data_IF_211118571466
#
_entry.id   IF_211118571466
#
_cell.length_a   1.000
_cell.length_b   1.000
_cell.length_c   1.000
_cell.angle_alpha   90.00
_cell.angle_beta   90.00
_cell.angle_gamma   90.00
#
_symmetry.space_group_name_H-M   'P 1'
#
loop_
_entity.id
_entity.type
_entity.pdbx_description
1 polymer ?
#
# COMPACT_ATOMS: atom_id res chain seq x y z
N UNK A 1 8.60 12.28 -15.89
CA UNK A 1 7.64 11.33 -15.63
C UNK A 1 7.38 11.22 -13.91
N UNK A 2 6.30 10.82 -13.86
CA UNK A 2 5.40 10.47 -12.67
C UNK A 2 6.49 10.08 -11.61
N UNK A 3 6.58 10.35 -10.30
CA UNK A 3 6.98 9.53 -8.67
C UNK A 3 6.11 7.92 -8.76
N UNK A 4 6.84 7.43 -8.50
CA UNK A 4 6.32 6.00 -8.19
C UNK A 4 6.67 5.66 -6.44
N UNK A 5 5.98 4.74 -6.06
CA UNK A 5 5.76 4.37 -4.79
C UNK A 5 6.07 2.50 -5.03
N UNK A 6 6.95 1.92 -4.32
CA UNK A 6 6.58 1.04 -4.16
C UNK A 6 5.63 0.19 -2.80
N UNK A 7 4.69 -0.60 -2.86
CA UNK A 7 3.67 -1.15 -1.84
C UNK A 7 4.18 -3.01 -1.82
N UNK A 8 4.79 -3.21 -0.52
CA UNK A 8 4.44 -4.69 -0.13
C UNK A 8 3.77 -5.58 0.34
N UNK A 9 2.85 -4.82 0.95
CA UNK A 9 1.98 -5.06 1.63
C UNK A 9 0.55 -5.66 0.38
N UNK A 10 0.29 -6.82 -0.17
CA UNK A 10 -0.67 -6.74 -0.92
C UNK A 10 -2.09 -6.16 -0.46
N UNK A 11 -2.46 -6.49 0.86
CA UNK A 11 -3.77 -5.89 1.17
C UNK A 11 -3.95 -4.14 0.98
N UNK A 12 -2.78 -3.85 0.97
CA UNK A 12 -2.57 -1.91 1.34
C UNK A 12 -2.63 -1.66 -0.17
N UNK A 13 -1.55 -2.56 -1.03
CA UNK A 13 -1.89 -1.98 -2.50
C UNK A 13 -3.39 -2.30 -2.84
N UNK A 14 -4.18 -2.68 -3.07
CA UNK A 14 -5.35 -4.08 -3.29
C UNK A 14 -6.39 -2.44 -2.66
N UNK A 15 -6.44 -1.91 -1.67
CA UNK A 15 -7.04 -1.02 -0.49
C UNK A 15 -6.75 -0.18 -2.11
N UNK A 16 -5.70 0.75 -1.83
CA UNK A 16 -5.06 2.04 -2.26
C UNK A 16 -5.99 1.77 -3.93
N UNK A 17 -5.53 0.57 -4.88
CA UNK A 17 -6.34 0.50 -6.09
C UNK A 17 -7.69 0.67 -6.07
N UNK A 18 -8.47 0.00 -4.99
CA UNK A 18 -9.94 0.38 -4.74
C UNK A 18 -10.04 1.46 -4.60
N UNK A 19 -9.74 2.66 -4.46
CA UNK A 19 -9.88 4.15 -4.16
C UNK A 19 -9.13 5.35 -5.48
N UNK A 20 -9.55 4.15 -6.41
CA UNK A 20 -9.16 4.50 -7.64
C UNK A 20 -7.48 4.89 -8.01
N UNK A 21 -6.97 4.91 -7.03
CA UNK A 21 -4.97 5.20 -7.40
C UNK A 21 -4.22 4.02 -8.23
N UNK A 22 -4.03 4.94 -9.53
CA UNK A 22 -3.36 3.92 -10.65
C UNK A 22 -2.00 3.06 -10.23
N UNK A 23 -2.72 2.10 -10.48
CA UNK A 23 -1.41 0.96 -10.82
C UNK A 23 -0.40 1.29 -11.97
N UNK A 24 0.79 1.12 -12.01
CA UNK A 24 2.30 1.39 -13.22
C UNK A 24 2.37 -0.06 -13.47
N UNK A 25 2.43 -0.81 -13.04
CA UNK A 25 3.15 -2.15 -13.08
C UNK A 25 2.78 -2.51 -11.34
N UNK A 26 3.51 -4.17 -11.56
CA UNK A 26 4.05 -5.08 -10.53
C UNK A 26 5.53 -5.96 -10.70
N UNK A 27 6.48 -6.11 -9.95
CA UNK A 27 7.59 -6.87 -9.91
C UNK A 27 7.90 -7.83 -8.61
N UNK A 28 8.77 -8.79 -9.18
CA UNK A 28 9.07 -9.80 -8.15
C UNK A 28 10.08 -9.07 -7.52
N UNK A 29 9.46 -9.16 -5.91
CA UNK A 29 10.64 -9.06 -5.18
C UNK A 29 12.00 -10.04 -5.04
N UNK A 30 13.15 -8.81 -5.24
CA UNK A 30 14.83 -9.32 -5.57
C UNK A 30 14.89 -10.60 -4.71
N UNK A 31 14.40 -10.05 -3.20
CA UNK A 31 15.34 -10.85 -2.48
C UNK A 31 14.05 -11.84 -2.04
N UNK A 32 13.08 -12.14 -2.07
CA UNK A 32 11.82 -13.72 -2.21
C UNK A 32 11.18 -13.34 -3.59
N UNK A 33 11.29 -13.87 -4.62
CA UNK A 33 10.13 -13.90 -5.56
C UNK A 33 8.90 -14.69 -5.54
N UNK A 34 8.57 -15.55 -4.16
CA UNK A 34 7.02 -15.81 -4.05
C UNK A 34 6.55 -14.14 -3.64
N UNK A 35 7.21 -13.22 -3.34
CA UNK A 35 6.27 -12.07 -2.94
C UNK A 35 5.90 -11.19 -4.60
N UNK A 36 5.20 -10.43 -4.25
CA UNK A 36 5.27 -9.29 -5.40
C UNK A 36 4.47 -8.11 -4.63
N UNK A 37 5.47 -6.96 -5.61
CA UNK A 37 5.19 -5.95 -5.13
C UNK A 37 4.59 -4.96 -6.35
N UNK A 38 3.83 -4.24 -5.61
CA UNK A 38 2.79 -3.21 -6.43
C UNK A 38 3.31 -1.65 -6.36
N UNK A 39 3.13 -1.51 -7.60
CA UNK A 39 4.06 -0.16 -8.10
C UNK A 39 3.73 0.69 -8.50
N UNK A 40 2.53 1.73 -7.59
CA UNK A 40 1.70 3.03 -7.85
C UNK A 40 2.15 4.24 -8.09
N UNK A 41 1.50 4.83 -9.21
CA UNK A 41 1.92 6.23 -8.78
C UNK A 41 1.84 7.35 -7.93
N UNK A 42 3.02 8.15 -7.41
CA UNK A 42 2.91 9.05 -6.07
C UNK A 42 1.99 9.90 -6.52
N UNK A 43 1.09 10.09 -6.08
CA UNK A 43 0.29 12.05 -5.78
C UNK A 43 0.50 12.03 -4.31
N UNK A 44 0.47 13.11 -4.05
CA UNK A 44 -0.51 13.65 -2.55
C UNK A 44 -1.62 12.92 -2.16
N UNK A 45 -2.69 12.92 -2.85
CA UNK A 45 -3.49 11.98 -2.69
C UNK A 45 -3.44 11.02 -1.84
N UNK A 46 -2.61 10.18 -3.22
CA UNK A 46 -2.11 8.65 -2.77
C UNK A 46 -1.40 8.44 -1.53
N UNK A 47 -0.60 9.13 -0.98
CA UNK A 47 0.36 9.83 0.28
C UNK A 47 -0.57 9.51 1.14
N UNK A 48 -1.45 10.80 1.00
CA UNK A 48 -2.69 10.68 2.16
C UNK A 48 -3.49 9.81 2.80
N UNK A 49 -3.93 8.80 1.36
CA UNK A 49 -5.02 8.05 1.70
C UNK A 49 -4.05 6.55 2.61
N UNK A 50 -2.98 6.36 1.71
CA UNK A 50 -1.84 5.39 2.51
C UNK A 50 -1.15 5.87 4.02
N UNK A 51 -1.48 6.63 4.47
CA UNK A 51 -1.37 7.13 5.96
C UNK A 51 -2.89 7.07 6.62
N UNK A 52 -3.98 7.38 6.03
CA UNK A 52 -5.32 6.88 6.81
C UNK A 52 -5.69 5.33 6.72
N UNK A 53 -5.19 4.83 5.69
CA UNK A 53 -4.97 3.30 6.03
C UNK A 53 -3.75 2.54 6.77
N UNK A 54 -3.01 3.13 6.98
CA UNK A 54 -2.19 2.85 8.05
C UNK A 54 -2.37 2.86 9.55
N UNK A 55 -2.93 4.62 10.14
CA UNK A 55 -3.26 4.43 11.28
C UNK A 55 -4.66 3.94 11.22
N UNK A 56 -5.35 3.76 10.88
CA UNK A 56 -6.81 2.44 11.16
C UNK A 56 -6.64 1.61 10.97
N UNK A 57 -5.59 0.81 10.23
CA UNK A 57 -5.30 -0.60 10.67
C UNK A 57 -3.88 -0.39 11.74
N UNK A 58 -3.22 0.44 12.08
CA UNK A 58 -3.00 0.18 13.79
C UNK A 58 -3.61 0.41 14.35
N UNK A 59 -4.80 1.44 14.44
CA UNK A 59 -6.12 1.31 16.07
C UNK A 59 -6.71 0.38 16.28
N UNK A 60 -7.29 -0.24 15.17
CA UNK A 60 -7.76 -1.54 14.54
C UNK A 60 -7.04 -2.72 15.50
N UNK A 61 -5.67 -2.79 15.38
CA UNK A 61 -4.86 -3.91 16.01
C UNK A 61 -4.83 -3.84 17.85
N UNK A 62 -4.26 -2.45 17.88
CA UNK A 62 -4.19 -1.94 19.57
C UNK A 62 -6.08 -2.61 19.92
N UNK A 63 -6.87 -1.82 19.32
CA UNK A 63 -8.00 -2.02 20.32
C UNK A 63 -8.32 -3.54 20.46
N UNK A 64 -8.24 -4.53 19.51
CA UNK A 64 -8.22 -5.94 19.86
C UNK A 64 -6.90 -6.34 20.35
N UNK A 65 -6.55 -5.89 20.76
CA UNK A 65 -5.07 -6.58 21.51
C UNK A 65 -4.70 -6.19 22.70
N UNK A 66 -5.97 -5.22 23.09
CA UNK A 66 -6.34 -4.42 24.84
C UNK A 66 -6.61 -5.11 25.47
N UNK A 67 -5.75 -6.04 26.63
CA UNK A 67 -6.12 -6.97 27.42
C UNK A 67 -6.82 -5.65 28.56
#
# INVERSE_FOLDING_TARGET
MPKLKNIYKKTLAIELIKMGHDLHHTMRNRSNPKYQIYVLVETPEMIRDLLAIVERDERLYQERHRK
#
